data_IF_747932939405
#
_entry.id   IF_747932939405
#
_cell.length_a   1.000
_cell.length_b   1.000
_cell.length_c   1.000
_cell.angle_alpha   90.00
_cell.angle_beta   90.00
_cell.angle_gamma   90.00
#
_symmetry.space_group_name_H-M   'P 1'
#
loop_
_entity.id
_entity.type
_entity.pdbx_description
1 polymer ?
#
# COMPACT_ATOMS: atom_id res chain seq x y z
N UNK A 1 17.19 -22.59 3.67
CA UNK A 1 16.68 -21.60 4.48
C UNK A 1 16.78 -19.81 4.20
N UNK A 2 15.66 -20.24 3.50
CA UNK A 2 15.58 -18.25 2.46
C UNK A 2 15.53 -17.44 3.45
N UNK A 3 16.68 -16.37 3.53
CA UNK A 3 16.99 -15.54 4.49
C UNK A 3 15.56 -14.17 3.96
N UNK A 4 14.83 -14.74 4.80
CA UNK A 4 13.76 -13.16 4.88
C UNK A 4 14.32 -11.95 5.00
N UNK A 5 14.64 -11.19 3.87
CA UNK A 5 15.02 -9.87 3.89
C UNK A 5 13.79 -9.37 4.66
N UNK A 6 13.88 -8.37 5.61
CA UNK A 6 13.39 -7.55 6.13
C UNK A 6 12.33 -6.59 5.15
N UNK A 7 11.30 -6.45 4.98
CA UNK A 7 11.14 -5.49 4.31
C UNK A 7 10.87 -3.96 4.83
N UNK A 8 11.81 -3.17 4.61
CA UNK A 8 11.76 -1.91 4.96
C UNK A 8 10.87 -1.19 4.03
N UNK A 9 10.07 -0.29 4.62
CA UNK A 9 9.49 0.62 4.32
C UNK A 9 9.88 2.26 4.35
N UNK A 10 9.52 3.28 3.33
CA UNK A 10 10.20 4.30 3.33
C UNK A 10 8.84 5.18 4.23
N UNK A 11 8.69 5.38 5.44
CA UNK A 11 8.27 6.23 6.18
C UNK A 11 8.74 7.61 5.91
N UNK A 12 7.39 8.52 5.52
CA UNK A 12 7.24 9.83 5.43
C UNK A 12 7.47 10.88 6.72
N UNK A 13 6.40 10.41 7.63
CA UNK A 13 6.91 10.86 8.97
C UNK A 13 7.98 10.74 9.71
N UNK A 14 8.61 10.02 9.70
CA UNK A 14 10.42 9.89 10.04
C UNK A 14 11.13 10.12 9.08
N UNK A 15 11.20 10.25 7.64
CA UNK A 15 12.13 10.38 6.66
C UNK A 15 13.05 8.92 6.52
N UNK A 16 12.69 7.84 7.20
CA UNK A 16 13.63 6.85 6.83
C UNK A 16 12.79 5.41 6.71
N UNK A 17 14.04 4.64 6.55
CA UNK A 17 13.51 3.60 5.92
C UNK A 17 13.12 2.65 7.19
N UNK A 18 11.83 2.25 7.44
CA UNK A 18 12.12 1.48 8.74
C UNK A 18 11.20 0.19 8.51
N UNK A 19 11.71 -1.18 9.55
CA UNK A 19 10.60 -2.09 9.90
C UNK A 19 9.18 -2.42 9.17
N UNK A 20 9.14 -2.72 8.49
CA UNK A 20 7.25 -2.95 8.34
C UNK A 20 6.70 -3.77 9.17
N UNK A 21 5.84 -3.90 10.62
CA UNK A 21 5.67 -4.52 11.70
C UNK A 21 4.15 -4.13 11.21
N UNK A 22 3.24 -5.66 11.26
CA UNK A 22 2.02 -5.45 10.94
C UNK A 22 1.05 -4.92 12.06
N UNK A 23 -0.09 -3.84 12.15
CA UNK A 23 -0.73 -3.58 13.38
C UNK A 23 -0.84 -4.89 13.84
N UNK A 24 -1.92 -6.00 13.25
CA UNK A 24 -2.54 -7.04 13.54
C UNK A 24 -1.59 -8.22 13.00
N UNK A 25 -1.16 -9.29 13.77
CA UNK A 25 -0.27 -10.39 12.96
C UNK A 25 -0.82 -11.28 11.91
N UNK A 26 -0.04 -11.33 11.05
CA UNK A 26 -1.01 -12.15 9.98
C UNK A 26 -1.64 -11.01 9.15
N UNK A 27 -2.26 -9.68 9.27
CA UNK A 27 -3.02 -9.33 8.78
C UNK A 27 -2.28 -7.56 8.30
N UNK A 28 -2.34 -7.11 7.06
CA UNK A 28 -2.09 -5.91 6.97
C UNK A 28 -3.26 -5.19 5.84
N UNK A 29 -3.44 -3.87 6.77
CA UNK A 29 -4.49 -2.90 6.22
C UNK A 29 -3.27 -1.61 5.75
N UNK A 30 -3.87 -1.42 4.30
CA UNK A 30 -3.11 -0.69 3.68
C UNK A 30 -4.82 0.01 3.10
N UNK A 31 -4.27 1.92 3.72
CA UNK A 31 -5.19 3.15 3.15
C UNK A 31 -4.69 3.74 2.03
N UNK A 32 -5.07 3.79 0.73
CA UNK A 32 -4.91 4.99 -0.25
C UNK A 32 -5.58 5.68 -0.73
N UNK A 33 -5.41 7.14 -0.33
CA UNK A 33 -6.13 8.17 -1.57
C UNK A 33 -6.72 7.36 -2.15
N UNK A 34 -7.69 7.94 -3.33
CA UNK A 34 -8.29 7.31 -4.26
C UNK A 34 -8.38 8.65 -5.51
N UNK A 35 -8.52 8.81 -6.72
CA UNK A 35 -8.77 9.66 -7.57
C UNK A 35 -10.11 10.26 -7.35
N UNK A 36 -10.21 11.53 -7.16
CA UNK A 36 -11.33 12.50 -7.47
C UNK A 36 -11.70 11.85 -8.54
N UNK A 37 -13.36 11.74 -8.62
CA UNK A 37 -13.84 11.44 -10.15
C UNK A 37 -14.11 12.61 -10.80
N UNK A 38 -13.53 14.02 -10.73
CA UNK A 38 -14.25 14.75 -11.39
C UNK A 38 -14.05 15.50 -13.06
N UNK A 39 -12.68 14.58 -12.91
CA UNK A 39 -12.05 14.27 -14.45
C UNK A 39 -11.52 12.90 -14.80
N UNK A 40 -11.06 12.95 -15.74
CA UNK A 40 -10.66 11.68 -16.95
C UNK A 40 -8.99 11.39 -16.36
N UNK A 41 -8.72 9.79 -15.72
CA UNK A 41 -7.68 9.73 -14.76
C UNK A 41 -6.46 10.09 -15.89
N UNK A 42 -5.82 10.53 -15.70
CA UNK A 42 -4.37 10.69 -16.33
C UNK A 42 -3.19 9.75 -15.83
N UNK A 43 -2.17 9.35 -16.48
CA UNK A 43 -0.96 8.31 -16.64
C UNK A 43 -0.41 8.71 -15.04
N UNK A 44 -0.63 9.89 -14.32
CA UNK A 44 -0.54 10.21 -12.50
C UNK A 44 -1.65 9.04 -11.67
N UNK A 45 -2.56 9.49 -12.02
CA UNK A 45 -3.24 8.40 -11.26
C UNK A 45 -2.86 6.82 -11.16
N UNK A 46 -3.07 6.11 -12.74
CA UNK A 46 -2.43 5.31 -12.33
C UNK A 46 -1.17 4.70 -12.73
N UNK A 47 0.05 5.23 -12.49
CA UNK A 47 1.23 5.13 -11.63
C UNK A 47 0.78 4.93 -10.02
N UNK A 48 0.19 5.98 -9.29
CA UNK A 48 0.12 5.14 -8.29
C UNK A 48 -0.99 4.50 -7.67
N UNK A 49 -2.00 4.28 -8.47
CA UNK A 49 -2.57 3.32 -8.16
C UNK A 49 -1.87 1.77 -8.39
N UNK A 50 -1.00 1.79 -9.40
CA UNK A 50 -0.25 0.60 -9.76
C UNK A 50 0.95 0.63 -8.85
N UNK A 51 1.58 1.35 -8.24
CA UNK A 51 2.42 1.21 -7.36
C UNK A 51 1.85 0.48 -5.79
N UNK A 52 0.41 0.83 -5.57
CA UNK A 52 0.10 0.34 -4.54
C UNK A 52 -0.04 -1.21 -4.68
N UNK A 53 -0.99 -1.51 -6.11
CA UNK A 53 -1.38 -2.67 -6.36
C UNK A 53 -0.08 -3.44 -5.99
N UNK A 54 1.43 -3.22 -6.72
CA UNK A 54 2.23 -4.55 -6.41
C UNK A 54 2.51 -4.27 -4.76
N UNK A 55 2.72 -3.23 -3.82
CA UNK A 55 2.80 -3.59 -2.64
C UNK A 55 1.83 -4.53 -1.84
N UNK A 56 0.26 -4.47 -2.37
CA UNK A 56 -0.80 -4.95 -1.71
C UNK A 56 -0.56 -6.47 -2.18
N UNK A 57 -0.25 -6.67 -3.59
CA UNK A 57 0.18 -8.11 -3.85
C UNK A 57 1.40 -8.68 -3.72
N UNK A 58 2.24 -7.87 -3.27
CA UNK A 58 3.71 -8.43 -2.80
C UNK A 58 3.36 -8.41 -1.36
N UNK A 59 2.77 -7.97 -0.52
CA UNK A 59 2.17 -8.43 0.88
C UNK A 59 1.33 -9.90 1.00
N UNK A 60 0.24 -9.28 0.18
CA UNK A 60 -0.63 -10.85 0.36
C UNK A 60 0.11 -11.92 -0.25
N UNK A 61 0.46 -11.86 -1.33
CA UNK A 61 1.04 -13.30 -2.45
C UNK A 61 2.42 -13.65 -1.75
N UNK A 62 3.59 -12.71 -1.46
CA UNK A 62 4.86 -13.32 -1.12
C UNK A 62 5.18 -13.66 -0.09
N UNK A 63 4.55 -12.23 1.63
CA UNK A 63 4.47 -12.86 2.83
C UNK A 63 3.37 -13.51 3.20
N UNK A 64 2.19 -13.70 2.57
CA UNK A 64 1.02 -14.56 3.36
C UNK A 64 0.08 -13.77 3.94
N UNK A 65 0.15 -12.66 3.82
CA UNK A 65 -0.66 -11.71 5.26
C UNK A 65 -1.87 -11.51 4.23
N UNK A 66 -2.97 -11.99 5.46
CA UNK A 66 -4.23 -11.33 5.04
C UNK A 66 -4.66 -9.93 4.52
N UNK A 67 -4.56 -8.68 3.79
CA UNK A 67 -4.72 -7.73 3.13
C UNK A 67 -5.98 -7.38 3.05
N UNK A 68 -5.67 -6.04 3.38
CA UNK A 68 -7.35 -5.20 3.06
C UNK A 68 -6.58 -3.99 2.86
N UNK A 69 -7.25 -3.63 1.61
CA UNK A 69 -6.96 -2.08 0.87
C UNK A 69 -7.93 -1.25 0.63
N UNK A 70 -8.04 -0.31 1.51
CA UNK A 70 -9.44 0.90 1.07
C UNK A 70 -8.41 1.70 0.16
N UNK A 71 -9.19 1.90 -0.45
CA UNK A 71 -9.68 3.16 -1.89
C UNK A 71 -10.28 4.34 -1.34
N UNK A 72 -10.26 5.43 -0.88
CA UNK A 72 -10.87 6.72 -0.44
C UNK A 72 -11.22 7.57 -1.55
N UNK A 73 -12.00 7.82 -2.26
CA UNK A 73 -12.61 9.10 -3.55
C UNK A 73 -13.09 10.38 -2.15
N UNK A 74 -11.82 10.90 -2.89
CA UNK A 74 -12.31 12.46 -1.57
C UNK A 74 -13.33 13.16 -2.54
N UNK A 75 -14.16 13.00 -3.70
CA UNK A 75 -15.77 13.04 -3.73
C UNK A 75 -16.95 12.96 -3.38
N UNK A 76 -16.93 12.12 -2.15
CA UNK A 76 -18.04 12.26 -1.44
C UNK A 76 -17.57 12.53 0.06
N UNK A 77 -17.98 13.69 0.28
CA UNK A 77 -18.43 14.97 1.02
C UNK A 77 -19.97 15.31 1.00
#
# INVERSE_FOLDING_TARGET
MAETTELRVYNTMTQQKEIFKPVVDGKVSMYVCGVTAYDLSHLGHARAAVCFDVLYRFSVKVRGLSGVMKVCDNSEF
#
